data_IF_744433291543
#
_entry.id   IF_744433291543
#
_cell.length_a   1.000
_cell.length_b   1.000
_cell.length_c   1.000
_cell.angle_alpha   90.00
_cell.angle_beta   90.00
_cell.angle_gamma   90.00
#
_symmetry.space_group_name_H-M   'P 1'
#
loop_
_entity.id
_entity.type
_entity.pdbx_description
1 polymer ?
#
# COMPACT_ATOMS: atom_id res chain seq x y z
N UNK A 1 11.22 30.47 -1.56
CA UNK A 1 10.36 29.45 -2.80
C UNK A 1 10.46 28.10 -1.90
N UNK A 2 9.12 27.86 -1.32
CA UNK A 2 8.76 27.27 -0.48
C UNK A 2 9.24 25.47 -1.22
N UNK A 3 9.93 24.66 -0.22
CA UNK A 3 10.25 23.58 -0.87
C UNK A 3 8.62 22.69 -1.06
N UNK A 4 8.57 22.32 -2.66
CA UNK A 4 7.59 21.57 -3.01
C UNK A 4 7.18 20.47 -2.06
N UNK A 5 5.96 20.44 -1.48
CA UNK A 5 5.42 19.34 -0.88
C UNK A 5 5.54 18.10 -1.25
N UNK A 6 6.62 17.28 -0.60
CA UNK A 6 7.07 15.72 -1.22
C UNK A 6 5.82 14.64 -1.19
N UNK A 7 4.59 14.65 -1.64
CA UNK A 7 3.79 13.66 -1.75
C UNK A 7 3.38 13.60 -3.20
N UNK A 8 3.23 12.38 -3.47
CA UNK A 8 2.56 12.04 -4.60
C UNK A 8 1.28 12.10 -4.69
N UNK A 9 0.03 12.06 -5.20
CA UNK A 9 -1.54 11.51 -5.28
C UNK A 9 -1.49 10.64 -5.88
N UNK A 10 -0.62 9.61 -5.72
CA UNK A 10 -0.60 8.58 -6.08
C UNK A 10 -0.44 7.38 -5.59
N UNK A 11 -0.42 6.21 -5.34
CA UNK A 11 -0.07 5.01 -5.33
C UNK A 11 1.68 4.51 -5.58
N UNK A 12 2.50 4.46 -4.72
CA UNK A 12 3.98 4.35 -5.08
C UNK A 12 4.27 3.43 -4.27
N UNK A 13 4.67 2.44 -5.07
CA UNK A 13 5.81 0.94 -4.69
C UNK A 13 7.24 0.84 -5.36
N UNK A 14 7.93 1.47 -4.72
CA UNK A 14 9.49 1.39 -5.14
C UNK A 14 9.89 -0.01 -6.58
N UNK A 15 10.71 0.87 -7.55
CA UNK A 15 11.46 0.13 -8.24
C UNK A 15 11.90 -1.35 -8.54
N UNK A 16 12.50 -1.50 -6.97
CA UNK A 16 12.85 -2.64 -6.71
C UNK A 16 11.57 -3.76 -6.17
N UNK A 17 10.74 -3.19 -5.84
CA UNK A 17 9.14 -3.59 -5.21
C UNK A 17 9.00 -4.14 -6.72
N UNK A 18 8.80 -2.80 -7.75
CA UNK A 18 7.85 -3.80 -9.08
C UNK A 18 8.46 -4.53 -9.57
N UNK A 19 10.02 -4.43 -9.58
CA UNK A 19 11.10 -5.73 -10.21
C UNK A 19 10.77 -7.02 -9.38
N UNK A 20 10.58 -6.84 -8.07
CA UNK A 20 10.52 -7.99 -7.29
C UNK A 20 9.10 -9.12 -7.65
N UNK A 21 7.86 -8.04 -7.91
CA UNK A 21 6.80 -8.86 -7.83
C UNK A 21 6.76 -8.92 -9.67
N UNK A 22 6.82 -8.34 -10.61
CA UNK A 22 7.52 -8.68 -11.98
C UNK A 22 7.54 -9.81 -11.80
N UNK A 23 8.61 -10.48 -10.60
CA UNK A 23 9.15 -11.79 -10.75
C UNK A 23 8.04 -12.80 -10.50
N UNK A 24 7.36 -12.98 -9.34
CA UNK A 24 6.41 -13.36 -9.11
C UNK A 24 5.21 -13.18 -9.86
N UNK A 25 4.85 -12.88 -10.70
CA UNK A 25 3.82 -12.84 -11.99
C UNK A 25 2.72 -11.73 -11.50
N UNK A 26 3.46 -10.59 -11.86
CA UNK A 26 2.49 -9.53 -11.90
C UNK A 26 2.26 -8.96 -13.13
N UNK A 27 1.04 -9.07 -13.47
CA UNK A 27 0.30 -9.11 -15.48
C UNK A 27 0.78 -10.39 -15.98
N UNK A 28 -0.40 -10.36 -16.47
CA UNK A 28 -0.60 -12.25 -17.40
C UNK A 28 0.46 -12.13 -17.99
N UNK A 29 1.18 -13.25 -17.97
CA UNK A 29 2.32 -13.88 -18.57
C UNK A 29 3.89 -13.50 -17.82
N UNK A 30 3.61 -12.58 -17.64
CA UNK A 30 4.74 -12.63 -16.81
C UNK A 30 5.37 -12.98 -15.39
N UNK A 31 6.89 -13.37 -15.44
CA UNK A 31 7.22 -13.24 -14.52
C UNK A 31 7.76 -14.86 -15.16
N UNK A 32 8.02 -15.98 -13.54
CA UNK A 32 7.87 -17.53 -13.14
C UNK A 32 7.36 -18.17 -12.28
N UNK A 33 6.39 -17.54 -11.58
CA UNK A 33 4.93 -18.33 -10.94
C UNK A 33 4.78 -18.99 -11.86
N UNK A 34 4.35 -20.64 -11.43
CA UNK A 34 3.42 -21.50 -12.45
C UNK A 34 2.11 -21.64 -11.37
N UNK A 35 1.77 -21.12 -10.04
CA UNK A 35 1.17 -21.90 -9.46
C UNK A 35 -0.13 -20.11 -9.45
N UNK A 36 0.04 -19.14 -10.04
CA UNK A 36 -0.76 -17.97 -10.14
C UNK A 36 -0.08 -16.75 -10.56
N UNK A 37 -0.82 -15.76 -10.67
CA UNK A 37 -0.72 -14.48 -11.42
C UNK A 37 -1.28 -13.01 -10.22
N UNK A 38 -0.72 -11.90 -10.32
CA UNK A 38 -1.38 -10.86 -9.82
C UNK A 38 -1.92 -10.38 -11.17
N UNK A 39 -3.44 -10.26 -10.96
CA UNK A 39 -3.44 -9.38 -12.42
C UNK A 39 -3.20 -7.47 -12.49
N UNK A 40 -2.91 -6.97 -11.19
CA UNK A 40 -2.40 -5.48 -10.88
C UNK A 40 -0.94 -5.66 -10.13
N UNK A 41 -0.62 -4.63 -10.50
CA UNK A 41 0.31 -3.99 -9.40
C UNK A 41 -0.10 -3.35 -7.97
N UNK A 42 -1.01 -3.21 -8.21
CA UNK A 42 -2.11 -2.73 -7.05
C UNK A 42 -1.95 -4.01 -5.92
N UNK A 43 -2.20 -5.37 -6.47
CA UNK A 43 -2.39 -5.92 -5.30
C UNK A 43 -1.58 -6.50 -4.55
N UNK A 44 -0.31 -6.71 -4.74
CA UNK A 44 1.15 -6.55 -3.98
C UNK A 44 0.88 -5.35 -2.96
N UNK A 45 0.91 -4.03 -3.75
CA UNK A 45 0.81 -3.03 -3.44
C UNK A 45 0.06 -2.90 -1.54
N UNK A 46 -1.10 -3.31 -1.87
CA UNK A 46 -2.27 -3.62 -0.84
C UNK A 46 -1.73 -4.65 0.08
N UNK A 47 -1.04 -5.74 -0.44
CA UNK A 47 -0.62 -6.30 0.62
C UNK A 47 0.35 -6.26 1.19
N UNK A 48 1.50 -5.52 0.79
CA UNK A 48 2.64 -5.29 1.51
C UNK A 48 2.16 -3.68 2.64
N UNK A 49 1.17 -2.81 1.83
CA UNK A 49 0.34 -2.29 2.60
C UNK A 49 -0.12 -2.92 3.91
N UNK A 50 -1.18 -3.72 3.89
CA UNK A 50 -1.99 -3.79 5.03
C UNK A 50 -0.85 -5.08 5.91
N UNK A 51 0.19 -5.47 5.61
CA UNK A 51 1.63 -6.23 6.55
C UNK A 51 2.56 -5.02 7.40
N UNK A 52 2.84 -3.57 6.61
CA UNK A 52 3.15 -2.82 7.17
C UNK A 52 2.45 -1.82 8.34
N UNK A 53 0.96 -1.91 8.12
CA UNK A 53 0.38 -1.71 9.34
C UNK A 53 -0.07 -2.29 10.61
N UNK A 54 0.00 -3.51 10.06
CA UNK A 54 -0.18 -4.94 11.05
C UNK A 54 1.53 -5.09 11.89
N UNK A 55 1.87 -4.67 11.79
CA UNK A 55 3.56 -4.65 11.66
C UNK A 55 3.86 -3.06 12.45
N UNK A 56 3.31 -2.34 12.48
CA UNK A 56 3.41 -0.86 12.61
C UNK A 56 4.37 -0.64 11.92
N UNK A 57 5.04 -1.19 10.65
CA UNK A 57 6.48 -0.92 10.22
C UNK A 57 5.83 0.31 8.90
N UNK A 58 7.15 1.16 8.98
CA UNK A 58 7.00 2.14 7.52
C UNK A 58 8.22 2.55 7.42
N UNK A 59 8.53 3.08 6.10
CA UNK A 59 9.58 3.17 5.56
C UNK A 59 9.30 4.34 4.37
N UNK A 60 10.73 4.80 4.05
CA UNK A 60 10.10 6.26 3.12
C UNK A 60 10.27 5.50 1.57
N UNK A 61 9.07 5.10 0.58
CA UNK A 61 9.22 4.62 -0.22
C UNK A 61 10.20 5.33 -1.52
N UNK A 62 11.25 4.20 -1.73
CA UNK A 62 12.41 4.54 -2.35
C UNK A 62 11.75 5.54 -4.14
N UNK A 63 12.54 5.87 -4.40
CA UNK A 63 12.05 6.66 -6.21
C UNK A 63 11.62 5.87 -7.12
N UNK A 64 10.40 6.21 -7.90
CA UNK A 64 9.73 5.37 -8.61
C UNK A 64 10.21 5.96 -9.95
N UNK A 65 10.61 5.46 -11.12
CA UNK A 65 10.77 6.01 -12.48
C UNK A 65 9.01 6.31 -13.06
N UNK A 66 8.32 4.97 -12.79
CA UNK A 66 7.15 5.24 -13.67
C UNK A 66 6.26 5.18 -13.11
N UNK A 67 4.94 6.36 -13.12
CA UNK A 67 3.42 6.00 -12.43
C UNK A 67 2.58 5.30 -12.63
N UNK A 68 2.32 5.25 -11.09
CA UNK A 68 1.28 4.41 -10.81
C UNK A 68 -0.27 4.84 -10.67
N UNK A 69 -1.21 3.98 -10.18
CA UNK A 69 -2.50 4.83 -10.34
C UNK A 69 -3.09 5.12 -9.27
N UNK A 70 -4.08 6.08 -9.34
CA UNK A 70 -4.56 7.00 -8.29
C UNK A 70 -6.05 6.17 -7.78
N UNK A 71 -6.63 4.81 -8.07
CA UNK A 71 -7.39 4.64 -7.45
C UNK A 71 -7.36 3.13 -7.37
N UNK A 72 -8.09 2.93 -6.82
CA UNK A 72 -7.75 1.12 -6.40
C UNK A 72 -8.44 0.50 -7.76
N UNK A 73 -7.59 -0.33 -8.30
CA UNK A 73 -8.20 -1.54 -9.37
C UNK A 73 -7.83 -2.94 -9.18
N UNK A 74 -8.75 -3.80 -10.08
CA UNK A 74 -8.70 -4.92 -9.73
C UNK A 74 -9.33 -5.51 -8.66
N UNK A 75 -9.17 -6.82 -7.87
CA UNK A 75 -9.66 -7.20 -6.87
C UNK A 75 -9.79 -6.14 -5.41
N UNK A 76 -8.70 -5.44 -5.72
CA UNK A 76 -8.73 -4.04 -4.51
C UNK A 76 -9.91 -3.38 -4.41
N UNK A 77 -10.13 -3.03 -5.93
CA UNK A 77 -11.48 -2.08 -6.35
C UNK A 77 -12.66 -2.47 -5.15
N UNK A 78 -12.78 -3.81 -4.99
CA UNK A 78 -13.92 -4.50 -4.62
C UNK A 78 -14.23 -4.08 -2.75
N UNK A 79 -12.78 -4.31 -2.19
CA UNK A 79 -12.60 -3.68 -1.20
C UNK A 79 -12.39 -2.31 -0.56
N UNK A 80 -12.96 -1.30 -1.78
CA UNK A 80 -12.09 -0.20 -1.28
C UNK A 80 -12.84 0.52 -0.25
N UNK A 81 -13.30 0.35 0.35
CA UNK A 81 -14.39 0.97 1.51
C UNK A 81 -13.71 0.58 2.70
N UNK A 82 -13.58 -1.00 2.86
CA UNK A 82 -12.91 -1.46 3.83
C UNK A 82 -11.69 -1.24 4.13
N UNK A 83 -10.80 -1.09 3.09
CA UNK A 83 -9.17 -0.68 2.69
C UNK A 83 -9.84 0.93 3.29
N UNK A 84 -10.41 1.91 2.86
CA UNK A 84 -10.62 3.15 3.20
C UNK A 84 -10.44 3.35 4.88
N UNK A 85 -11.52 2.26 5.04
CA UNK A 85 -11.69 2.37 6.77
C UNK A 85 -10.81 2.41 7.47
N UNK A 86 -9.82 1.28 7.67
CA UNK A 86 -8.60 0.88 8.15
C UNK A 86 -7.80 2.18 7.76
N UNK A 87 -7.40 2.35 6.75
CA UNK A 87 -6.48 3.55 6.34
C UNK A 87 -6.59 4.73 7.04
N UNK A 88 -7.79 4.95 7.19
CA UNK A 88 -8.64 6.23 7.91
C UNK A 88 -7.92 6.25 9.29
N UNK A 89 -8.61 4.80 9.93
CA UNK A 89 -8.91 4.65 11.20
C UNK A 89 -6.98 4.83 11.38
N UNK A 90 -6.03 3.89 10.63
CA UNK A 90 -4.61 4.70 11.27
C UNK A 90 -4.28 6.00 10.94
N UNK A 91 -4.87 6.52 9.90
CA UNK A 91 -4.39 8.40 10.15
C UNK A 91 -4.77 8.73 11.51
N UNK A 92 -5.79 8.50 12.20
CA UNK A 92 -6.55 9.35 12.90
C UNK A 92 -5.57 8.43 14.20
N UNK A 93 -5.37 7.47 14.08
CA UNK A 93 -4.46 6.98 15.21
C UNK A 93 -3.34 7.56 15.57
N UNK A 94 -2.81 7.79 14.11
CA UNK A 94 -1.13 8.64 14.37
C UNK A 94 -1.03 9.92 14.93
N UNK A 95 -2.41 10.84 15.05
CA UNK A 95 -2.63 12.19 15.35
C UNK A 95 -2.88 11.95 16.59
N UNK A 96 -3.00 10.89 17.41
CA UNK A 96 -4.22 10.95 18.10
C UNK A 96 -5.12 11.17 18.41
N UNK A 97 -6.01 10.98 17.88
CA UNK A 97 -7.44 11.32 17.46
C UNK A 97 -7.91 9.88 18.06
N UNK A 98 -8.50 9.36 18.79
CA UNK A 98 -9.24 8.20 19.79
C UNK A 98 -10.54 8.12 19.47
N UNK A 99 -11.80 8.98 19.92
CA UNK A 99 -12.84 9.33 20.03
C UNK A 99 -13.38 10.59 19.97
N UNK A 100 -13.06 11.57 19.39
CA UNK A 100 -13.41 12.59 19.07
C UNK A 100 -14.26 12.78 18.08
N UNK A 101 -15.78 12.92 17.87
CA UNK A 101 -16.62 12.92 16.77
C UNK A 101 -16.20 14.54 15.79
N UNK A 102 -15.62 15.41 16.66
CA UNK A 102 -15.41 16.88 15.60
C UNK A 102 -13.76 16.56 15.11
N UNK A 103 -13.22 15.47 16.21
CA UNK A 103 -11.71 15.60 15.59
C UNK A 103 -12.13 14.24 14.38
N UNK A 104 -12.78 13.49 14.60
CA UNK A 104 -12.54 12.51 13.11
C UNK A 104 -13.16 13.29 12.14
N UNK A 105 -14.14 14.02 12.33
CA UNK A 105 -15.31 14.64 11.03
C UNK A 105 -13.36 15.56 10.51
N UNK A 106 -13.15 16.35 11.59
CA UNK A 106 -12.18 17.28 10.16
C UNK A 106 -11.16 16.08 10.51
N UNK A 107 -10.76 15.06 10.04
CA UNK A 107 -9.26 14.60 9.49
C UNK A 107 -10.04 13.48 8.44
N UNK A 108 -11.47 13.55 7.94
CA UNK A 108 -12.27 13.35 6.85
C UNK A 108 -11.57 14.20 5.92
N UNK A 109 -11.66 15.86 6.22
CA UNK A 109 -11.57 16.49 4.98
C UNK A 109 -9.91 16.60 4.29
N UNK A 110 -9.23 15.84 5.34
CA UNK A 110 -7.49 16.32 5.51
C UNK A 110 -7.06 14.61 4.77
N UNK A 111 -7.91 13.60 4.77
CA UNK A 111 -7.88 12.89 4.50
C UNK A 111 -8.35 11.89 3.01
N UNK A 112 -9.46 12.25 2.80
CA UNK A 112 -10.19 11.77 1.45
C UNK A 112 -10.42 13.21 1.07
N UNK A 113 -10.17 12.83 -1.03
CA UNK A 113 -10.15 14.04 -1.69
C UNK A 113 -11.32 14.39 -1.82
N UNK A 114 -12.01 16.06 -1.72
CA UNK A 114 -12.60 16.76 -2.19
C UNK A 114 -12.79 16.87 -4.00
N UNK A 115 -12.17 16.47 -4.51
CA UNK A 115 -12.07 16.22 -5.86
C UNK A 115 -12.71 15.18 -6.15
N UNK A 116 -13.63 15.59 -7.41
CA UNK A 116 -14.47 13.85 -7.91
C UNK A 116 -13.39 12.98 -8.65
N UNK A 117 -12.33 13.42 -8.90
CA UNK A 117 -11.01 12.67 -9.69
C UNK A 117 -10.35 12.00 -8.75
N UNK A 118 -10.27 12.52 -7.45
CA UNK A 118 -9.23 11.92 -6.51
C UNK A 118 -10.04 11.13 -5.22
N UNK A 119 -9.61 9.94 -4.91
CA UNK A 119 -9.77 9.29 -3.75
C UNK A 119 -9.20 9.55 -2.64
N UNK A 120 -7.96 10.09 -2.47
CA UNK A 120 -7.72 10.48 -1.39
C UNK A 120 -6.58 11.68 -1.36
N UNK A 121 -6.44 12.49 -0.35
CA UNK A 121 -5.68 13.38 -0.29
C UNK A 121 -3.88 13.23 -0.07
N UNK A 122 -2.95 13.86 -0.74
CA UNK A 122 -1.45 13.66 -0.46
C UNK A 122 -1.37 13.06 0.46
N UNK A 123 -1.59 13.65 1.44
CA UNK A 123 -1.00 13.28 3.04
C UNK A 123 -1.51 11.56 3.10
N UNK A 124 -2.86 11.20 2.76
CA UNK A 124 -2.75 9.69 2.77
C UNK A 124 -2.72 9.12 1.87
N UNK A 125 -2.63 9.27 0.58
CA UNK A 125 -1.30 8.26 0.04
C UNK A 125 0.60 8.33 0.28
N UNK A 126 0.90 9.33 0.77
CA UNK A 126 2.05 9.60 1.69
C UNK A 126 1.83 8.08 2.83
N UNK A 127 1.57 8.51 3.88
CA UNK A 127 0.69 7.26 4.89
C UNK A 127 0.71 6.05 4.35
N UNK A 128 -0.18 5.47 3.39
CA UNK A 128 -0.03 4.54 2.61
C UNK A 128 0.97 4.08 1.97
N UNK A 129 1.74 4.94 1.44
CA UNK A 129 3.62 4.28 0.52
C UNK A 129 4.83 3.97 1.65
N UNK A 130 3.90 4.97 2.97
CA UNK A 130 5.26 4.61 3.82
C UNK A 130 5.10 3.17 4.16
N UNK A 131 3.86 2.55 4.42
CA UNK A 131 3.39 1.02 4.98
C UNK A 131 3.74 0.70 3.75
N UNK A 132 2.96 0.62 2.54
CA UNK A 132 3.20 -0.47 1.55
C UNK A 132 5.15 -0.83 1.64
N UNK A 133 5.50 0.50 1.71
CA UNK A 133 7.74 0.33 1.67
C UNK A 133 7.98 -0.29 2.96
N UNK A 134 6.92 -0.46 4.16
CA UNK A 134 7.07 -0.81 5.27
C UNK A 134 7.12 -2.50 5.41
N UNK A 135 5.63 -2.99 4.88
CA UNK A 135 5.76 -4.34 4.52
C UNK A 135 6.39 -4.96 3.03
N UNK A 136 6.63 -4.15 2.57
CA UNK A 136 7.83 -5.06 1.09
C UNK A 136 9.26 -5.01 2.03
N UNK A 137 9.62 -4.17 2.84
CA UNK A 137 10.59 -4.13 3.72
C UNK A 137 10.76 -5.69 4.59
N UNK A 138 10.02 -5.82 5.16
CA UNK A 138 9.68 -6.77 5.59
C UNK A 138 9.17 -8.43 5.04
N UNK A 139 9.13 -8.64 3.66
CA UNK A 139 8.72 -9.59 3.01
C UNK A 139 10.16 -9.48 2.53
N UNK A 140 11.05 -8.86 1.82
CA UNK A 140 11.84 -8.91 1.21
C UNK A 140 13.22 -9.44 1.53
N UNK A 141 13.09 -9.39 2.95
CA UNK A 141 13.98 -10.30 4.04
C UNK A 141 14.02 -11.77 3.70
N UNK A 142 13.01 -12.62 3.29
CA UNK A 142 12.99 -13.65 3.12
C UNK A 142 13.98 -14.00 1.80
N UNK A 143 14.23 -13.24 1.01
CA UNK A 143 15.16 -12.89 -0.71
C UNK A 143 14.53 -12.63 -1.87
N UNK A 144 15.08 -13.44 -2.79
CA UNK A 144 13.88 -13.00 -4.38
C UNK A 144 13.10 -14.21 -4.23
N UNK A 145 12.20 -14.40 -4.04
CA UNK A 145 10.95 -15.39 -4.64
C UNK A 145 10.19 -14.92 -5.93
N UNK A 146 9.98 -15.86 -6.71
CA UNK A 146 9.56 -16.06 -7.97
C UNK A 146 8.56 -17.16 -8.48
N UNK A 147 8.00 -17.60 -7.06
CA UNK A 147 6.71 -17.75 -7.17
C UNK A 147 5.41 -17.52 -6.55
N UNK A 148 4.21 -17.43 -6.65
CA UNK A 148 3.31 -16.80 -6.11
C UNK A 148 2.72 -17.32 -5.13
N UNK A 149 2.62 -18.46 -4.85
CA UNK A 149 2.06 -19.65 -3.74
C UNK A 149 3.20 -19.34 -2.33
N UNK A 150 4.13 -19.34 -2.94
CA UNK A 150 5.78 -19.07 -1.82
C UNK A 150 5.24 -17.47 -1.19
N UNK A 151 5.24 -16.59 -2.14
CA UNK A 151 5.05 -15.05 -1.61
C UNK A 151 3.77 -15.18 -0.63
N UNK A 152 2.70 -15.99 -0.91
CA UNK A 152 1.18 -15.70 -0.29
C UNK A 152 1.56 -17.15 1.25
N UNK A 153 2.28 -17.63 1.24
CA UNK A 153 2.47 -18.49 2.08
C UNK A 153 3.45 -17.72 3.08
N UNK A 154 4.48 -16.84 3.44
CA UNK A 154 5.39 -15.92 3.65
C UNK A 154 4.54 -14.51 3.81
N UNK A 155 3.67 -13.88 3.30
CA UNK A 155 2.80 -13.10 3.23
C UNK A 155 2.02 -13.40 4.97
N UNK A 156 0.99 -14.62 4.75
CA UNK A 156 0.40 -15.26 5.46
C UNK A 156 1.39 -15.34 6.98
N UNK A 157 2.38 -16.01 7.02
CA UNK A 157 2.87 -16.29 8.22
C UNK A 157 3.20 -14.87 9.06
N UNK A 158 3.58 -13.84 8.31
CA UNK A 158 4.04 -13.04 8.99
C UNK A 158 2.86 -11.76 9.22
N UNK A 159 2.01 -11.79 8.51
CA UNK A 159 0.38 -11.20 9.00
C UNK A 159 0.25 -12.02 10.46
N UNK A 160 -0.05 -12.82 10.26
CA UNK A 160 -0.28 -14.04 11.48
C UNK A 160 0.35 -13.77 12.79
N UNK A 161 1.87 -13.82 12.70
CA UNK A 161 2.51 -13.21 13.80
C UNK A 161 2.47 -11.74 14.02
N UNK A 162 1.79 -10.93 13.47
CA UNK A 162 1.92 -9.77 13.83
C UNK A 162 0.91 -8.87 14.22
N UNK A 163 -1.02 -10.01 14.47
CA UNK A 163 -1.73 -9.79 15.27
C UNK A 163 -1.99 -9.90 16.68
#
# INVERSE_FOLDING_TARGET
>A
MSKSDKGSARFHLSDEARRYFERIGVGRNKGKSDTGDFSAVIEPYYLCMILGIARGEVSEPDPMGPDMIREWASHAKEHDLLISGLVFHQYCKKRGVSHDDEGVLMRMSDFFSNDRTGTYEKPAFKMMNEYAQGGFNAIREFGPISDLAEFLEIYLQELEGSL
#
